data_IF_720773562768
#
_entry.id   IF_720773562768
#
_cell.length_a   1.000
_cell.length_b   1.000
_cell.length_c   1.000
_cell.angle_alpha   90.00
_cell.angle_beta   90.00
_cell.angle_gamma   90.00
#
_symmetry.space_group_name_H-M   'P 1'
#
loop_
_entity.id
_entity.type
_entity.pdbx_description
1 polymer ?
#
# COMPACT_ATOMS: atom_id res chain seq x y z
N UNK A 1 18.65 -4.44 25.11
CA UNK A 1 18.88 -2.89 24.17
C UNK A 1 18.36 -2.06 24.88
N UNK A 2 18.61 -0.30 24.65
CA UNK A 2 17.48 0.46 24.65
C UNK A 2 16.13 0.28 24.51
N UNK A 3 15.12 0.48 24.88
CA UNK A 3 13.82 0.48 24.42
C UNK A 3 13.73 2.00 23.64
N UNK A 4 14.27 1.94 22.20
CA UNK A 4 14.35 3.21 21.98
C UNK A 4 12.76 3.63 21.11
N UNK A 5 12.19 4.85 22.24
CA UNK A 5 11.31 4.99 22.21
C UNK A 5 10.48 5.57 20.98
N UNK A 6 9.90 5.07 20.17
CA UNK A 6 9.88 5.22 18.80
C UNK A 6 8.32 6.06 18.87
N UNK A 7 8.12 7.61 18.43
CA UNK A 7 6.88 8.62 19.07
C UNK A 7 5.83 7.69 17.80
N UNK A 8 4.94 7.49 18.25
CA UNK A 8 3.81 6.65 16.42
C UNK A 8 3.51 8.05 15.93
N UNK A 9 3.33 9.30 16.68
CA UNK A 9 3.03 10.65 16.42
C UNK A 9 3.56 10.89 15.41
N UNK A 10 5.08 10.82 15.41
CA UNK A 10 6.15 11.68 14.51
C UNK A 10 5.69 10.69 13.35
N UNK A 11 6.36 9.54 13.42
CA UNK A 11 5.42 8.58 12.41
C UNK A 11 4.64 8.99 11.84
N UNK A 12 3.86 8.90 12.24
CA UNK A 12 2.57 9.40 11.63
C UNK A 12 2.42 10.51 11.14
N UNK A 13 2.92 11.73 11.37
CA UNK A 13 3.48 13.14 10.61
C UNK A 13 4.33 12.72 9.53
N UNK A 14 5.42 11.95 9.76
CA UNK A 14 6.04 11.05 7.86
C UNK A 14 5.50 10.43 7.44
N UNK A 15 4.49 10.03 7.69
CA UNK A 15 3.85 9.35 6.40
C UNK A 15 2.84 10.15 5.90
N UNK A 16 2.33 11.49 6.29
CA UNK A 16 1.70 11.87 5.90
C UNK A 16 2.26 13.22 5.01
N UNK A 17 3.42 13.16 5.41
CA UNK A 17 4.73 14.29 4.42
C UNK A 17 4.69 13.99 3.51
N UNK A 18 4.37 15.16 2.31
CA UNK A 18 5.14 15.06 1.24
C UNK A 18 6.82 15.24 0.60
N UNK A 19 7.05 15.83 2.20
CA UNK A 19 8.49 16.27 1.94
C UNK A 19 9.08 17.39 1.51
N UNK A 20 7.93 18.08 0.83
CA UNK A 20 8.50 19.18 -0.12
C UNK A 20 8.45 20.59 0.57
N UNK A 21 9.30 21.21 1.14
CA UNK A 21 10.02 22.40 1.66
C UNK A 21 9.30 23.51 1.07
N UNK A 22 8.19 24.10 1.34
CA UNK A 22 7.62 25.62 0.94
C UNK A 22 8.61 26.46 1.63
N UNK A 23 8.93 27.32 0.60
CA UNK A 23 9.71 28.41 1.18
C UNK A 23 9.00 29.69 1.44
N UNK A 24 7.56 29.79 1.48
CA UNK A 24 6.47 30.66 2.05
C UNK A 24 6.39 30.72 3.20
N UNK A 25 6.11 29.38 3.42
CA UNK A 25 5.78 28.89 5.08
C UNK A 25 7.32 28.19 5.76
N UNK A 26 8.50 28.08 5.21
CA UNK A 26 9.84 27.80 5.60
C UNK A 26 9.50 26.21 6.36
N UNK A 27 8.08 25.38 5.78
CA UNK A 27 7.82 23.98 6.49
C UNK A 27 7.60 23.33 5.26
N UNK A 28 8.05 22.06 5.55
CA UNK A 28 6.78 21.15 4.92
C UNK A 28 5.87 21.17 4.55
N UNK A 29 5.00 20.21 3.89
CA UNK A 29 3.71 20.41 3.55
C UNK A 29 2.80 18.58 3.97
N UNK A 30 2.32 18.27 3.77
CA UNK A 30 1.58 17.51 3.95
C UNK A 30 0.88 16.43 2.44
N UNK A 31 0.78 15.41 2.72
CA UNK A 31 0.41 15.15 0.91
C UNK A 31 -1.03 15.78 0.26
N UNK A 32 -1.75 16.37 1.46
CA UNK A 32 -2.64 16.94 0.51
C UNK A 32 -2.43 18.62 0.31
N UNK A 33 -0.90 18.94 0.38
CA UNK A 33 -0.71 20.34 0.36
C UNK A 33 -0.50 21.41 0.87
N UNK A 34 -1.35 20.88 2.42
CA UNK A 34 -1.30 21.93 3.45
C UNK A 34 0.18 21.94 3.78
N UNK A 35 0.41 23.50 4.27
CA UNK A 35 1.73 23.50 4.98
C UNK A 35 1.87 22.52 6.15
N UNK A 36 3.06 22.46 6.85
CA UNK A 36 2.74 22.61 8.26
C UNK A 36 2.93 23.18 8.88
N UNK A 37 2.31 22.78 10.52
CA UNK A 37 2.45 24.01 11.34
C UNK A 37 4.11 23.82 11.99
N UNK A 38 4.02 24.98 12.63
CA UNK A 38 5.36 25.37 13.53
C UNK A 38 5.68 23.90 13.90
N UNK A 39 5.11 23.53 15.25
CA UNK A 39 5.09 22.29 15.86
C UNK A 39 4.75 20.73 14.99
N UNK A 40 4.52 20.59 14.34
CA UNK A 40 5.03 19.37 13.21
C UNK A 40 6.39 19.93 12.70
N UNK A 41 6.49 21.04 12.28
CA UNK A 41 7.93 21.30 11.27
C UNK A 41 8.75 20.64 12.56
N UNK A 42 8.65 21.40 13.85
CA UNK A 42 9.86 20.71 14.90
C UNK A 42 9.76 19.33 15.15
N UNK A 43 8.63 18.94 14.98
CA UNK A 43 8.30 17.51 15.93
C UNK A 43 8.78 16.31 14.76
N UNK A 44 8.67 16.82 13.25
CA UNK A 44 9.57 16.33 12.64
C UNK A 44 10.98 16.67 12.54
N UNK A 45 11.24 17.51 12.37
CA UNK A 45 13.11 17.91 12.63
C UNK A 45 13.43 17.28 13.72
N UNK A 46 13.11 17.03 14.94
CA UNK A 46 12.91 16.10 15.73
C UNK A 46 13.29 15.02 16.09
N UNK A 47 12.79 14.04 14.86
CA UNK A 47 12.72 12.39 14.12
C UNK A 47 14.16 11.78 14.69
N UNK A 48 13.92 11.27 15.10
CA UNK A 48 14.88 10.23 15.66
C UNK A 48 15.23 9.12 14.40
N UNK A 49 16.81 9.03 14.11
CA UNK A 49 16.85 8.16 12.87
C UNK A 49 16.33 6.32 13.13
N UNK A 50 15.45 5.79 14.03
CA UNK A 50 14.36 5.12 14.37
C UNK A 50 13.22 5.17 14.06
N UNK A 51 12.61 6.48 14.38
CA UNK A 51 11.58 6.85 13.83
C UNK A 51 11.26 7.28 11.74
N UNK A 52 12.68 7.28 11.33
CA UNK A 52 12.74 7.43 10.33
C UNK A 52 12.55 6.02 9.25
N UNK A 53 13.56 4.94 9.95
CA UNK A 53 13.66 3.46 9.76
C UNK A 53 12.47 2.87 10.13
N UNK A 54 11.49 3.55 11.11
CA UNK A 54 10.26 2.97 10.65
C UNK A 54 8.92 3.32 10.06
N UNK A 55 9.12 4.80 9.44
CA UNK A 55 8.60 5.86 8.32
C UNK A 55 8.77 4.96 7.24
N UNK A 56 10.33 4.01 7.07
CA UNK A 56 10.61 3.28 5.92
C UNK A 56 10.41 1.83 5.49
N UNK A 57 10.20 1.42 6.79
CA UNK A 57 9.02 -0.19 7.15
C UNK A 57 8.04 -0.05 6.31
N UNK A 58 6.96 0.96 6.97
CA UNK A 58 5.36 1.17 6.31
C UNK A 58 5.98 1.54 4.92
N UNK A 59 6.88 2.52 4.86
CA UNK A 59 6.77 2.73 3.11
C UNK A 59 6.82 1.49 2.06
N UNK A 60 7.46 0.86 2.76
CA UNK A 60 7.95 -0.48 2.12
C UNK A 60 6.92 -1.52 1.98
N UNK A 61 6.11 -1.44 2.88
CA UNK A 61 4.84 -2.41 3.03
C UNK A 61 3.80 -1.58 2.23
N UNK A 62 3.80 -0.92 2.52
CA UNK A 62 2.95 0.13 1.27
C UNK A 62 3.38 0.23 -0.13
N UNK A 63 4.47 0.29 -0.30
CA UNK A 63 5.05 -0.50 -1.61
C UNK A 63 4.65 -1.60 -2.46
N UNK A 64 4.91 -2.43 -1.46
CA UNK A 64 4.59 -4.02 -1.68
C UNK A 64 3.32 -4.18 -2.16
N UNK A 65 2.52 -3.58 -1.00
CA UNK A 65 0.66 -3.81 -1.24
C UNK A 65 0.50 -3.14 -2.56
N UNK A 66 1.20 -1.90 -3.38
CA UNK A 66 0.64 -1.47 -4.56
C UNK A 66 1.12 -2.05 -5.66
N UNK A 67 2.55 -2.75 -5.73
CA UNK A 67 2.94 -3.58 -6.40
C UNK A 67 1.75 -5.05 -6.29
N UNK A 68 1.57 -5.73 -5.42
CA UNK A 68 0.78 -7.04 -5.92
C UNK A 68 -0.65 -6.16 -6.72
N UNK A 69 -0.99 -5.16 -6.22
CA UNK A 69 -2.51 -4.96 -6.99
C UNK A 69 -1.78 -4.61 -8.74
N UNK A 70 -0.76 -3.82 -8.45
CA UNK A 70 -0.33 -3.72 -10.03
C UNK A 70 -0.23 -4.99 -10.71
N UNK A 71 0.59 -5.93 -10.23
CA UNK A 71 0.17 -7.47 -10.59
C UNK A 71 -0.41 -8.41 -10.55
N UNK A 72 -1.88 -7.96 -10.32
CA UNK A 72 -2.99 -8.46 -9.87
C UNK A 72 -3.98 -9.19 -10.94
N UNK A 73 -3.68 -8.16 -12.44
CA UNK A 73 -4.30 -8.83 -13.89
C UNK A 73 -3.12 -10.16 -14.43
N UNK A 74 -1.85 -9.67 -14.39
CA UNK A 74 -1.30 -10.94 -14.53
C UNK A 74 -1.40 -11.66 -13.92
N UNK A 75 -0.99 -12.22 -12.47
CA UNK A 75 -1.56 -13.14 -12.19
C UNK A 75 -2.89 -13.58 -12.29
N UNK A 76 -3.97 -12.89 -12.50
CA UNK A 76 -5.66 -13.88 -12.72
C UNK A 76 -5.38 -14.29 -14.15
N UNK A 77 -4.42 -13.86 -14.94
CA UNK A 77 -4.24 -14.33 -15.96
C UNK A 77 -3.02 -15.78 -16.20
N UNK A 78 -2.35 -15.68 -15.39
CA UNK A 78 -1.85 -17.37 -15.55
C UNK A 78 -2.55 -18.10 -14.71
N UNK A 79 -3.58 -17.49 -13.45
CA UNK A 79 -3.75 -18.31 -12.50
C UNK A 79 -5.45 -19.14 -13.59
N UNK A 80 -5.97 -18.38 -14.16
CA UNK A 80 -6.75 -18.54 -15.32
C UNK A 80 -6.44 -19.47 -16.69
N UNK A 81 -5.33 -19.62 -17.06
CA UNK A 81 -4.47 -20.11 -18.31
C UNK A 81 -5.39 -21.60 -18.44
N UNK A 82 -4.40 -22.31 -17.35
CA UNK A 82 -4.82 -23.83 -16.92
C UNK A 82 -6.45 -24.41 -17.26
N UNK A 83 -7.57 -23.74 -16.76
CA UNK A 83 -8.98 -24.08 -17.27
C UNK A 83 -9.34 -23.42 -18.49
N UNK A 84 -8.85 -21.91 -18.83
CA UNK A 84 -9.19 -21.81 -20.21
C UNK A 84 -8.47 -22.93 -21.52
N UNK A 85 -7.47 -23.49 -21.06
CA UNK A 85 -6.57 -24.52 -22.18
C UNK A 85 -7.48 -25.99 -22.49
N UNK A 86 -8.04 -26.11 -21.30
CA UNK A 86 -9.22 -27.61 -21.64
C UNK A 86 -10.53 -26.88 -21.91
N UNK A 87 -10.66 -25.61 -22.64
CA UNK A 87 -12.35 -25.53 -22.15
C UNK A 87 -12.40 -25.09 -24.39
N UNK A 88 -13.32 -26.07 -24.79
CA UNK A 88 -13.21 -26.06 -25.92
C UNK A 88 -13.87 -24.21 -26.30
N UNK A 89 -14.92 -23.74 -25.21
CA UNK A 89 -15.64 -22.81 -25.56
C UNK A 89 -15.01 -21.84 -24.26
N UNK A 90 -14.08 -21.29 -24.54
CA UNK A 90 -13.00 -20.18 -23.35
C UNK A 90 -14.03 -19.00 -22.57
N UNK A 91 -14.48 -19.68 -22.25
CA UNK A 91 -15.58 -18.20 -21.20
C UNK A 91 -15.06 -18.35 -19.85
N UNK A 92 -15.35 -17.46 -19.00
CA UNK A 92 -14.98 -17.14 -17.41
C UNK A 92 -15.93 -18.03 -16.97
N UNK A 93 -17.23 -18.04 -16.85
CA UNK A 93 -18.13 -18.86 -16.41
C UNK A 93 -17.90 -20.73 -16.63
N UNK A 94 -17.38 -21.20 -18.31
CA UNK A 94 -17.17 -22.21 -17.92
C UNK A 94 -15.69 -22.34 -17.32
N UNK A 95 -15.03 -22.00 -17.17
CA UNK A 95 -13.81 -22.25 -16.54
C UNK A 95 -14.33 -22.12 -14.80
N UNK A 96 -14.97 -21.13 -14.41
CA UNK A 96 -15.75 -21.65 -12.83
C UNK A 96 -16.39 -23.08 -12.89
N UNK A 97 -16.71 -23.53 -13.92
CA UNK A 97 -17.46 -25.11 -13.52
C UNK A 97 -16.90 -25.96 -13.91
N UNK A 98 -14.88 -25.57 -14.05
CA UNK A 98 -13.49 -26.42 -13.26
C UNK A 98 -12.90 -26.77 -12.46
N UNK A 99 -13.66 -25.48 -12.00
CA UNK A 99 -12.71 -25.16 -10.35
C UNK A 99 -13.30 -25.84 -9.02
N UNK A 100 -12.56 -25.75 -8.35
CA UNK A 100 -12.71 -26.37 -6.63
C UNK A 100 -13.15 -24.94 -5.96
N UNK A 101 -13.79 -25.21 -5.02
CA UNK A 101 -14.16 -23.72 -4.42
C UNK A 101 -13.08 -23.29 -3.23
N UNK A 102 -11.11 -23.89 -3.48
CA UNK A 102 -10.40 -23.20 -3.08
C UNK A 102 -9.90 -22.33 -4.57
N UNK A 103 -9.92 -23.19 -5.48
CA UNK A 103 -9.73 -22.23 -6.65
C UNK A 103 -10.47 -21.05 -7.21
N UNK A 104 -12.08 -21.36 -6.70
CA UNK A 104 -13.06 -20.35 -6.51
C UNK A 104 -12.42 -18.70 -5.91
N UNK A 105 -12.96 -19.32 -4.26
CA UNK A 105 -11.79 -18.36 -3.26
C UNK A 105 -10.53 -17.48 -4.08
N UNK A 106 -10.18 -18.17 -4.40
CA UNK A 106 -8.38 -17.25 -5.32
C UNK A 106 -8.98 -17.00 -6.14
N UNK A 107 -9.74 -17.29 -7.33
CA UNK A 107 -10.35 -16.19 -8.32
C UNK A 107 -11.03 -14.87 -7.70
N UNK A 108 -11.86 -15.31 -6.49
CA UNK A 108 -12.44 -14.00 -5.88
C UNK A 108 -11.59 -13.13 -5.43
N UNK A 109 -10.20 -13.88 -4.54
CA UNK A 109 -9.25 -12.72 -3.92
C UNK A 109 -8.39 -11.97 -5.06
N UNK A 110 -8.19 -12.20 -6.44
CA UNK A 110 -7.58 -11.79 -7.42
C UNK A 110 -8.70 -10.91 -7.80
N UNK A 111 -9.82 -10.98 -8.32
CA UNK A 111 -10.87 -10.10 -8.92
C UNK A 111 -11.00 -8.92 -7.89
N UNK A 112 -11.18 -9.40 -6.79
CA UNK A 112 -10.95 -7.98 -5.35
C UNK A 112 -9.89 -7.38 -5.52
N UNK A 113 -8.59 -7.76 -5.73
CA UNK A 113 -7.46 -7.13 -5.56
C UNK A 113 -7.54 -5.81 -7.27
N UNK A 114 -8.10 -6.47 -8.08
CA UNK A 114 -8.50 -5.82 -9.53
C UNK A 114 -9.30 -4.47 -9.39
N UNK A 115 -10.49 -4.56 -8.42
CA UNK A 115 -11.57 -3.94 -8.27
C UNK A 115 -11.45 -3.22 -6.97
N UNK A 116 -11.14 -3.45 -6.33
CA UNK A 116 -11.07 -2.30 -4.79
C UNK A 116 -10.12 -1.26 -5.07
N UNK A 117 -10.30 0.22 -4.56
CA UNK A 117 -9.58 1.05 -5.05
C UNK A 117 -8.40 1.19 -3.78
N UNK A 118 -7.06 1.57 -4.61
CA UNK A 118 -6.46 1.45 -3.50
C UNK A 118 -6.12 2.41 -2.48
N UNK A 119 -6.18 1.24 -1.08
CA UNK A 119 -5.98 2.04 -0.13
C UNK A 119 -4.67 3.32 -0.14
N UNK A 120 -5.38 4.54 0.46
CA UNK A 120 -4.20 5.75 0.44
C UNK A 120 -3.22 5.06 1.82
N UNK A 121 -1.96 5.97 1.81
CA UNK A 121 -1.20 5.38 2.63
C UNK A 121 -0.90 6.05 3.61
N UNK A 122 -1.71 5.36 4.92
CA UNK A 122 -1.95 5.37 5.74
C UNK A 122 -0.47 4.88 7.26
N UNK A 123 -0.45 5.39 7.67
CA UNK A 123 0.42 5.19 9.12
C UNK A 123 -0.13 4.01 9.66
N UNK A 124 0.86 2.82 9.82
CA UNK A 124 0.33 1.41 11.13
C UNK A 124 -0.91 0.87 10.41
N UNK A 125 -1.01 0.80 8.68
CA UNK A 125 -2.15 0.20 8.27
C UNK A 125 -1.75 -1.12 7.75
N UNK A 126 -0.52 -1.60 6.57
CA UNK A 126 0.46 -2.04 6.05
C UNK A 126 1.37 -2.75 6.69
#
# INVERSE_FOLDING_TARGET
MPETDIRPTVVALLCDSNFKYRRDTKTWSHIDGRPFTKEEQAAAWSATRYEFEEFAGQHTRYMEYLRTLEEAPDALQRFLAPFMEQLTRKTLGNAVELMSEDERAELERLLGLMTEAPRPFTAYTF
#
